data_IF_304379858830
#
_entry.id   IF_304379858830
#
_cell.length_a   1.000
_cell.length_b   1.000
_cell.length_c   1.000
_cell.angle_alpha   90.00
_cell.angle_beta   90.00
_cell.angle_gamma   90.00
#
_symmetry.space_group_name_H-M   'P 1'
#
loop_
_entity.id
_entity.type
_entity.pdbx_description
1 polymer ?
#
# COMPACT_ATOMS: atom_id res chain seq x y z
N UNK A 1 5.40 -22.65 -15.61
CA UNK A 1 5.13 -22.15 -17.07
C UNK A 1 4.34 -21.12 -17.57
N UNK A 2 3.92 -19.89 -16.60
CA UNK A 2 3.38 -18.78 -17.03
C UNK A 2 3.65 -17.62 -16.00
N UNK A 3 4.22 -17.72 -14.70
CA UNK A 3 4.28 -16.53 -14.08
C UNK A 3 5.52 -15.55 -14.66
N UNK A 4 6.72 -16.18 -15.70
CA UNK A 4 7.82 -15.75 -15.43
C UNK A 4 8.36 -14.80 -16.79
N UNK A 5 7.68 -14.39 -17.49
CA UNK A 5 7.95 -13.78 -18.34
C UNK A 5 7.97 -12.20 -18.96
N UNK A 6 6.40 -11.77 -18.81
CA UNK A 6 6.48 -10.27 -19.48
C UNK A 6 5.45 -9.67 -18.34
N UNK A 7 5.81 -9.14 -17.16
CA UNK A 7 5.11 -8.06 -16.30
C UNK A 7 6.20 -7.26 -17.09
N UNK A 8 7.05 -7.05 -17.87
CA UNK A 8 7.79 -6.00 -19.10
C UNK A 8 7.04 -4.80 -18.89
N UNK A 9 7.51 -4.03 -18.06
CA UNK A 9 6.39 -2.65 -18.08
C UNK A 9 5.13 -2.58 -18.20
N UNK A 10 4.57 -2.46 -17.22
CA UNK A 10 2.86 -2.43 -17.33
C UNK A 10 2.51 -0.91 -17.92
N UNK A 11 3.48 -0.08 -17.92
CA UNK A 11 3.46 1.65 -18.79
C UNK A 11 4.52 1.67 -19.52
N UNK A 12 5.41 0.63 -19.63
CA UNK A 12 6.83 1.13 -20.36
C UNK A 12 6.40 1.71 -22.03
N UNK A 13 6.32 3.23 -22.07
CA UNK A 13 6.01 3.57 -23.25
C UNK A 13 5.64 5.00 -23.15
N UNK A 14 5.65 6.03 -22.42
CA UNK A 14 5.91 7.62 -22.63
C UNK A 14 6.89 7.88 -21.49
N UNK A 15 7.58 8.96 -22.39
CA UNK A 15 9.17 9.90 -22.67
C UNK A 15 8.36 10.80 -21.87
N UNK A 16 9.22 12.00 -21.09
CA UNK A 16 8.11 13.05 -20.38
C UNK A 16 8.61 14.35 -21.29
N UNK A 17 7.67 14.45 -21.49
CA UNK A 17 7.33 16.36 -21.97
C UNK A 17 8.50 17.00 -20.66
N UNK A 18 9.18 17.37 -21.22
CA UNK A 18 9.97 18.36 -20.38
C UNK A 18 10.06 19.70 -20.64
N UNK A 19 10.32 20.50 -19.48
CA UNK A 19 10.21 22.06 -18.94
C UNK A 19 10.35 22.17 -18.37
N UNK A 20 11.51 23.19 -18.60
CA UNK A 20 12.66 23.85 -17.51
C UNK A 20 12.11 24.87 -16.43
N UNK A 21 12.84 24.85 -15.40
CA UNK A 21 14.02 26.71 -14.85
C UNK A 21 14.15 26.08 -13.49
N UNK A 22 15.37 26.60 -13.53
CA UNK A 22 16.21 26.90 -12.91
C UNK A 22 15.62 28.25 -11.20
N UNK A 23 16.74 28.19 -10.25
CA UNK A 23 17.64 28.86 -9.31
C UNK A 23 17.33 28.65 -8.43
N UNK A 24 18.93 28.95 -7.73
CA UNK A 24 19.07 28.74 -6.58
C UNK A 24 19.64 30.27 -5.95
N UNK A 25 20.19 31.35 -5.17
CA UNK A 25 21.21 31.43 -4.02
C UNK A 25 21.14 30.66 -2.71
N UNK A 26 22.18 30.45 -1.75
CA UNK A 26 23.13 30.61 -0.98
C UNK A 26 22.99 31.67 0.06
N UNK A 27 23.26 32.14 1.31
CA UNK A 27 24.68 32.03 2.19
C UNK A 27 24.22 31.83 3.62
N UNK A 28 25.05 31.64 4.70
CA UNK A 28 24.80 32.60 5.79
C UNK A 28 25.74 31.45 7.33
N UNK A 29 27.15 31.87 7.54
CA UNK A 29 27.62 31.76 8.03
C UNK A 29 27.55 31.34 9.88
N UNK A 30 27.84 30.83 10.80
CA UNK A 30 28.30 31.31 12.00
C UNK A 30 28.87 30.31 12.94
N UNK A 31 29.89 29.94 13.60
CA UNK A 31 30.87 29.62 14.17
C UNK A 31 30.23 29.74 15.83
N UNK A 32 30.25 29.12 16.94
CA UNK A 32 31.87 28.63 17.36
C UNK A 32 31.50 28.40 19.13
N UNK A 33 32.66 27.23 19.29
CA UNK A 33 33.63 26.85 20.68
C UNK A 33 32.76 26.40 21.80
N UNK A 34 33.36 25.27 22.05
CA UNK A 34 34.23 24.39 23.62
C UNK A 34 33.28 24.21 24.40
N UNK A 35 33.45 23.42 25.62
CA UNK A 35 34.44 22.29 26.32
C UNK A 35 33.79 21.67 27.02
N UNK A 36 35.14 20.43 27.84
CA UNK A 36 34.99 19.22 28.42
C UNK A 36 34.08 18.67 29.28
N UNK A 37 34.23 17.68 29.67
CA UNK A 37 34.11 15.99 30.57
C UNK A 37 34.26 16.73 32.30
N UNK A 38 33.96 15.78 32.96
CA UNK A 38 33.48 14.02 32.88
C UNK A 38 32.64 13.56 34.78
N UNK A 39 32.57 12.36 34.12
CA UNK A 39 32.34 11.36 35.03
C UNK A 39 31.25 10.82 35.51
N UNK A 40 31.20 9.36 35.53
CA UNK A 40 31.04 8.34 36.31
C UNK A 40 29.35 7.55 37.25
N UNK A 41 29.01 7.15 36.48
CA UNK A 41 28.60 5.37 37.22
C UNK A 41 27.42 5.98 38.59
N UNK A 42 26.55 4.56 39.37
CA UNK A 42 25.47 3.52 38.49
C UNK A 42 24.50 3.75 39.46
N UNK A 43 23.26 3.33 38.73
CA UNK A 43 22.10 2.25 39.75
C UNK A 43 21.52 1.53 39.01
N UNK A 44 21.47 0.32 39.76
CA UNK A 44 20.34 -0.66 39.42
C UNK A 44 19.11 -0.68 39.81
N UNK A 45 18.63 -1.37 38.29
CA UNK A 45 17.07 -1.58 38.69
C UNK A 45 16.81 -3.03 38.29
N UNK A 46 16.17 -3.61 39.32
CA UNK A 46 15.64 -5.22 39.36
C UNK A 46 14.68 -5.16 38.02
N UNK A 47 14.95 -6.10 37.06
CA UNK A 47 13.85 -6.49 35.70
C UNK A 47 13.22 -7.78 36.32
N UNK A 48 11.55 -7.97 36.45
CA UNK A 48 11.60 -9.39 36.77
C UNK A 48 11.00 -9.87 35.22
N UNK A 49 11.14 -10.69 34.25
CA UNK A 49 10.50 -10.81 33.38
C UNK A 49 9.08 -11.73 33.68
N UNK A 50 7.99 -10.85 33.59
CA UNK A 50 6.68 -11.71 33.53
C UNK A 50 6.22 -12.25 32.12
N UNK A 51 6.59 -13.86 32.49
CA UNK A 51 5.75 -14.67 31.66
C UNK A 51 5.28 -14.16 30.14
N UNK A 52 5.91 -14.73 28.87
CA UNK A 52 4.95 -14.88 27.78
C UNK A 52 3.50 -15.31 27.94
N UNK A 53 2.67 -14.46 27.83
CA UNK A 53 1.37 -15.23 27.19
C UNK A 53 1.46 -15.38 25.84
N UNK A 54 0.56 -16.54 25.60
CA UNK A 54 0.29 -17.24 24.35
C UNK A 54 -0.01 -16.21 22.85
N UNK A 55 1.05 -15.81 22.29
CA UNK A 55 0.27 -14.78 21.52
C UNK A 55 -0.67 -15.13 20.21
N UNK A 56 -1.71 -15.43 20.67
CA UNK A 56 -2.41 -15.04 18.54
C UNK A 56 -1.82 -14.24 18.29
N UNK A 57 -1.89 -14.04 16.61
CA UNK A 57 -1.39 -12.86 16.17
C UNK A 57 -2.28 -11.73 15.92
N UNK A 58 -1.29 -10.51 16.69
CA UNK A 58 -1.37 -8.93 17.48
C UNK A 58 -2.12 -8.76 16.07
N UNK A 59 -3.39 -8.10 16.19
CA UNK A 59 -3.73 -7.17 15.20
C UNK A 59 -2.77 -6.16 14.34
N UNK A 60 -1.93 -5.80 14.81
CA UNK A 60 -1.32 -4.62 14.38
C UNK A 60 0.16 -5.48 13.34
N UNK A 61 0.20 -6.69 13.92
CA UNK A 61 0.97 -7.98 13.01
C UNK A 61 0.08 -8.30 11.58
N UNK A 62 -1.15 -8.71 11.67
CA UNK A 62 -1.93 -8.57 10.75
C UNK A 62 -2.13 -7.12 9.34
N UNK A 63 -2.46 -6.21 10.34
CA UNK A 63 -2.44 -5.29 9.52
C UNK A 63 -1.32 -4.60 8.81
N UNK A 64 -0.15 -5.04 9.25
CA UNK A 64 1.24 -4.98 8.85
C UNK A 64 1.38 -5.63 7.47
N UNK A 65 1.41 -7.12 7.94
CA UNK A 65 1.38 -8.44 7.04
C UNK A 65 0.43 -7.54 5.44
N UNK A 66 -0.71 -7.28 5.38
CA UNK A 66 -1.90 -7.26 4.58
C UNK A 66 -0.89 -6.09 4.05
N UNK A 67 -0.51 -4.57 4.49
CA UNK A 67 -0.02 -3.60 3.80
C UNK A 67 0.92 -4.08 3.16
N UNK A 68 2.09 -5.09 3.76
CA UNK A 68 3.50 -5.25 2.92
C UNK A 68 2.73 -6.41 1.56
N UNK A 69 1.77 -7.11 1.79
CA UNK A 69 1.17 -7.71 1.05
C UNK A 69 0.70 -6.51 -0.40
N UNK A 70 0.15 -5.93 -0.22
CA UNK A 70 -0.61 -4.26 -1.04
C UNK A 70 1.02 -3.84 -1.81
N UNK A 71 1.86 -3.96 -0.89
CA UNK A 71 3.51 -3.09 -1.60
C UNK A 71 3.66 -3.89 -2.77
N UNK A 72 3.76 -5.45 -2.29
CA UNK A 72 4.89 -6.14 -3.04
C UNK A 72 3.88 -6.43 -4.21
N UNK A 73 2.39 -6.72 -4.01
CA UNK A 73 1.10 -6.67 -5.62
C UNK A 73 1.48 -5.69 -6.40
N UNK A 74 1.51 -4.44 -6.20
CA UNK A 74 1.25 -2.91 -6.68
C UNK A 74 2.54 -2.50 -7.16
N UNK A 75 3.92 -3.00 -6.82
CA UNK A 75 5.46 -2.24 -6.69
C UNK A 75 5.64 -2.21 -8.50
N UNK A 76 5.08 -3.13 -9.74
CA UNK A 76 5.32 -3.01 -10.82
C UNK A 76 4.43 -1.94 -11.61
N UNK A 77 3.54 -1.33 -10.98
CA UNK A 77 2.66 0.04 -11.10
C UNK A 77 3.15 1.12 -11.07
N UNK A 78 3.23 2.03 -11.90
CA UNK A 78 3.30 3.13 -11.59
C UNK A 78 2.32 3.90 -10.93
N UNK A 79 2.32 5.30 -10.49
CA UNK A 79 1.72 6.46 -9.64
C UNK A 79 1.44 5.86 -8.32
N UNK A 80 1.67 4.21 -7.84
CA UNK A 80 1.43 3.68 -6.39
C UNK A 80 2.37 3.71 -5.42
N UNK A 81 1.96 4.15 -4.51
CA UNK A 81 2.80 3.97 -3.50
C UNK A 81 1.88 4.27 -2.04
N UNK A 82 1.76 2.58 -2.04
CA UNK A 82 0.77 2.44 -0.90
C UNK A 82 1.76 2.52 0.85
N UNK A 83 1.26 3.38 1.77
CA UNK A 83 1.78 3.46 2.57
C UNK A 83 1.06 3.85 3.86
N UNK A 84 -0.38 3.59 3.66
CA UNK A 84 -1.17 3.13 4.76
C UNK A 84 -2.26 2.72 3.91
N UNK A 85 -3.72 2.69 4.99
CA UNK A 85 -4.97 2.07 4.44
C UNK A 85 -5.94 3.33 4.22
N UNK A 86 -5.95 4.76 4.29
CA UNK A 86 -6.54 5.83 4.11
C UNK A 86 -6.02 6.77 2.65
N UNK A 87 -5.02 7.71 2.85
CA UNK A 87 -4.56 8.61 1.85
C UNK A 87 -4.05 8.15 0.65
N UNK A 88 -3.60 6.93 0.69
CA UNK A 88 -2.81 6.22 -0.26
C UNK A 88 -3.59 5.49 -1.33
N UNK A 89 -5.32 5.30 -1.15
CA UNK A 89 -6.16 4.78 -1.76
C UNK A 89 -7.26 6.21 -2.06
N UNK A 90 -6.69 6.88 -1.95
CA UNK A 90 -8.05 8.68 -2.18
C UNK A 90 -8.12 8.70 -3.86
N UNK A 91 -7.00 8.27 -4.87
CA UNK A 91 -6.88 8.69 -5.71
C UNK A 91 -7.64 7.29 -6.89
N UNK A 92 -7.75 6.35 -5.96
CA UNK A 92 -8.54 4.84 -6.46
C UNK A 92 -7.53 4.04 -7.50
N UNK A 93 -6.15 4.51 -7.64
CA UNK A 93 -5.14 3.84 -8.36
C UNK A 93 -4.90 2.69 -7.90
N UNK A 94 -4.33 2.94 -6.25
CA UNK A 94 -4.04 1.33 -5.49
C UNK A 94 -4.96 0.49 -5.85
N UNK A 95 -6.87 0.64 -5.61
CA UNK A 95 -7.65 -0.07 -5.96
C UNK A 95 -7.47 -0.79 -7.32
N UNK A 96 -6.82 -0.18 -8.20
CA UNK A 96 -6.79 0.11 -9.65
C UNK A 96 -5.50 -1.53 -9.77
N UNK A 97 -4.64 -0.50 -9.57
CA UNK A 97 -3.35 -1.67 -9.80
C UNK A 97 -3.36 -3.04 -8.96
N UNK A 98 -4.06 -3.15 -7.67
CA UNK A 98 -4.25 -4.38 -6.73
C UNK A 98 -5.42 -5.55 -7.77
N UNK A 99 -6.16 -4.90 -7.97
CA UNK A 99 -7.27 -5.81 -9.10
C UNK A 99 -6.94 -6.30 -9.68
N UNK A 100 -6.24 -5.24 -10.99
CA UNK A 100 -5.62 -5.37 -12.42
C UNK A 100 -5.09 -6.73 -12.06
N UNK A 101 -3.61 -6.50 -11.22
CA UNK A 101 -2.91 -7.80 -10.64
C UNK A 101 -3.43 -9.01 -10.58
N UNK A 102 -4.76 -9.12 -10.43
CA UNK A 102 -5.34 -10.63 -10.23
C UNK A 102 -6.56 -10.78 -11.72
N UNK A 103 -6.95 -9.63 -11.92
CA UNK A 103 -7.95 -9.37 -13.38
C UNK A 103 -7.37 -8.23 -14.34
N UNK A 104 -6.26 -8.83 -15.39
CA UNK A 104 -5.40 -7.88 -16.17
C UNK A 104 -6.33 -7.45 -17.09
N UNK A 105 -7.45 -8.43 -17.62
CA UNK A 105 -7.95 -8.54 -18.94
C UNK A 105 -9.07 -7.50 -18.24
N UNK A 106 -9.47 -7.14 -16.96
CA UNK A 106 -10.35 -6.22 -16.75
C UNK A 106 -10.86 -4.98 -17.43
N UNK A 107 -9.28 -4.48 -17.58
CA UNK A 107 -9.51 -2.41 -17.80
C UNK A 107 -7.50 -1.99 -18.38
N UNK A 108 -7.23 -1.29 -18.90
CA UNK A 108 -6.02 -0.90 -19.31
C UNK A 108 -5.74 0.24 -17.80
N UNK A 109 -4.56 -0.73 -17.22
CA UNK A 109 -4.11 0.15 -16.20
C UNK A 109 -3.25 1.73 -16.68
N UNK A 110 -2.70 1.52 -17.95
CA UNK A 110 -1.54 2.53 -18.36
C UNK A 110 -2.64 4.39 -18.43
N UNK A 111 -4.22 3.71 -18.95
CA UNK A 111 -5.35 4.89 -19.51
C UNK A 111 -5.28 5.65 -18.13
N UNK A 112 -5.06 4.90 -16.85
CA UNK A 112 -5.69 5.77 -15.59
C UNK A 112 -5.39 6.96 -15.28
N UNK A 113 -6.12 7.81 -15.10
CA UNK A 113 -5.70 9.23 -14.41
C UNK A 113 -5.69 9.35 -13.08
N UNK A 114 -4.88 9.92 -11.93
CA UNK A 114 -5.00 10.23 -10.49
C UNK A 114 -6.22 10.98 -10.27
N UNK A 115 -6.22 11.86 -11.36
CA UNK A 115 -7.44 13.17 -11.11
C UNK A 115 -8.50 12.44 -11.39
N UNK A 116 -8.74 11.37 -12.28
CA UNK A 116 -10.31 10.75 -12.02
C UNK A 116 -10.62 9.70 -11.09
N UNK A 117 -10.69 10.32 -10.05
CA UNK A 117 -10.95 9.19 -8.78
C UNK A 117 -12.26 8.58 -8.87
N UNK A 118 -13.05 8.93 -9.30
CA UNK A 118 -14.73 8.22 -9.48
C UNK A 118 -14.60 7.34 -10.42
N UNK A 119 -13.56 7.49 -12.31
CA UNK A 119 -13.94 6.25 -12.83
C UNK A 119 -12.54 5.12 -12.48
N UNK A 120 -11.51 5.64 -11.80
CA UNK A 120 -10.77 4.59 -10.73
C UNK A 120 -11.81 3.68 -9.78
N UNK A 121 -12.26 4.09 -9.02
CA UNK A 121 -13.16 3.38 -8.25
C UNK A 121 -14.19 2.26 -8.79
N UNK A 122 -14.60 3.43 -9.61
CA UNK A 122 -16.05 2.59 -10.15
C UNK A 122 -15.14 1.37 -11.44
N UNK A 123 -14.09 1.34 -12.16
CA UNK A 123 -13.53 0.82 -12.79
C UNK A 123 -12.67 -0.35 -11.99
N UNK A 124 -12.26 -0.65 -10.43
CA UNK A 124 -11.60 -1.24 -9.67
C UNK A 124 -12.90 -2.08 -9.56
N UNK A 125 -13.87 -1.59 -8.93
CA UNK A 125 -15.16 -2.49 -8.08
C UNK A 125 -15.69 -2.78 -9.23
N UNK A 126 -15.84 -2.69 -10.34
CA UNK A 126 -17.00 -3.74 -10.98
C UNK A 126 -15.89 -4.33 -11.72
N UNK A 127 -14.58 -4.31 -11.76
CA UNK A 127 -13.71 -5.41 -12.13
C UNK A 127 -13.67 -6.55 -10.80
N UNK A 128 -13.34 -6.37 -9.36
CA UNK A 128 -13.53 -7.12 -8.50
C UNK A 128 -14.89 -7.83 -8.84
N UNK A 129 -16.11 -7.44 -8.71
CA UNK A 129 -16.88 -8.07 -8.89
C UNK A 129 -17.35 -9.01 -10.03
N UNK A 130 -16.53 -9.06 -11.32
CA UNK A 130 -16.24 -10.05 -12.54
C UNK A 130 -15.65 -10.72 -11.96
N UNK A 131 -14.49 -11.03 -11.26
CA UNK A 131 -13.97 -11.33 -10.40
C UNK A 131 -14.23 -12.85 -9.39
N UNK A 132 -15.48 -12.30 -8.83
CA UNK A 132 -16.71 -12.06 -7.92
C UNK A 132 -15.90 -12.50 -6.74
N UNK A 133 -15.82 -11.33 -6.40
CA UNK A 133 -15.14 -10.48 -4.64
C UNK A 133 -15.85 -9.08 -5.02
N UNK A 134 -17.39 -9.39 -4.18
CA UNK A 134 -17.98 -8.35 -3.90
C UNK A 134 -17.34 -6.60 -3.23
N UNK A 135 -17.53 -6.08 -3.94
CA UNK A 135 -17.35 -4.98 -3.42
C UNK A 135 -17.95 -4.62 -1.76
N UNK A 136 -17.21 -3.95 -1.11
CA UNK A 136 -17.92 -3.11 0.42
C UNK A 136 -17.95 -2.17 0.70
N UNK A 137 -17.48 -1.76 -0.34
CA UNK A 137 -17.52 0.07 -0.43
C UNK A 137 -18.34 0.62 -1.33
N UNK A 138 -19.13 1.86 -1.30
CA UNK A 138 -20.07 2.59 -2.29
C UNK A 138 -19.11 3.38 -2.97
N UNK A 139 -19.01 3.81 -3.71
CA UNK A 139 -18.15 4.80 -4.66
C UNK A 139 -18.27 6.41 -4.44
N UNK A 140 -19.43 6.20 -4.02
CA UNK A 140 -20.07 8.07 -3.53
C UNK A 140 -19.52 8.10 -2.06
N UNK A 141 -19.37 7.30 -1.01
CA UNK A 141 -18.79 7.73 -0.03
C UNK A 141 -17.54 7.22 0.15
N UNK A 142 -16.61 6.66 -1.07
CA UNK A 142 -15.38 7.09 -0.81
C UNK A 142 -15.08 8.88 -1.46
N UNK A 143 -15.88 9.22 -2.13
CA UNK A 143 -15.14 10.28 -2.84
C UNK A 143 -16.08 11.61 -1.66
N UNK A 144 -17.58 11.58 -0.85
CA UNK A 144 -17.55 12.26 0.15
C UNK A 144 -16.18 13.05 0.59
N UNK A 145 -15.40 12.12 0.65
CA UNK A 145 -14.27 13.06 1.59
C UNK A 145 -13.15 12.40 0.76
N UNK A 146 -12.01 13.46 1.32
CA UNK A 146 -11.13 13.64 0.44
C UNK A 146 -10.43 12.38 0.34
N UNK A 147 -10.21 11.65 2.56
CA UNK A 147 -9.59 10.64 2.05
C UNK A 147 -10.39 9.45 2.90
N UNK A 148 -10.45 8.62 2.34
CA UNK A 148 -11.47 6.94 3.34
C UNK A 148 -10.92 6.82 4.33
N UNK A 149 -12.10 6.63 5.51
CA UNK A 149 -11.45 5.74 6.44
C UNK A 149 -10.66 4.53 6.58
N UNK A 150 -9.76 4.22 7.24
CA UNK A 150 -8.61 3.70 7.15
C UNK A 150 -9.42 2.22 7.17
N UNK A 151 -10.48 2.08 8.11
CA UNK A 151 -11.18 0.89 8.44
C UNK A 151 -11.76 0.06 7.73
N UNK A 152 -12.77 0.97 6.78
CA UNK A 152 -13.32 0.73 5.54
C UNK A 152 -12.37 0.61 4.38
N UNK A 153 -11.48 0.89 4.15
CA UNK A 153 -10.20 0.93 3.35
C UNK A 153 -9.53 -0.96 3.85
N UNK A 154 -9.64 -1.15 5.17
CA UNK A 154 -8.44 -2.38 5.60
C UNK A 154 -9.93 -3.39 5.46
N UNK A 155 -10.87 -3.45 5.94
CA UNK A 155 -11.67 -4.38 5.55
C UNK A 155 -12.17 -4.76 4.55
N UNK A 156 -12.42 -4.21 3.52
CA UNK A 156 -12.46 -4.45 2.16
C UNK A 156 -11.21 -5.34 1.53
N UNK A 157 -9.94 -4.67 1.87
CA UNK A 157 -8.75 -5.43 1.12
C UNK A 157 -8.81 -6.61 2.45
N UNK A 158 -9.27 -6.89 3.80
CA UNK A 158 -8.87 -8.43 4.24
C UNK A 158 -10.53 -9.08 3.35
N UNK A 159 -11.35 -8.68 3.16
CA UNK A 159 -12.33 -9.63 1.99
C UNK A 159 -12.27 -9.07 0.98
N UNK A 160 -11.40 -8.62 0.22
CA UNK A 160 -10.54 -9.31 -0.93
C UNK A 160 -9.96 -10.37 -1.04
N UNK A 161 -8.74 -9.66 0.34
CA UNK A 161 -7.68 -11.05 -0.39
C UNK A 161 -8.27 -12.11 0.44
N UNK A 162 -9.03 -12.77 1.31
CA UNK A 162 -10.16 -13.86 1.50
C UNK A 162 -10.95 -14.33 0.20
N UNK A 163 -11.52 -13.58 -0.37
CA UNK A 163 -11.73 -13.90 -1.70
C UNK A 163 -10.81 -14.56 -2.50
N UNK A 164 -9.70 -13.91 -3.00
CA UNK A 164 -8.51 -14.18 -3.97
C UNK A 164 -7.99 -15.54 -3.69
N UNK A 165 -8.03 -15.56 -1.88
CA UNK A 165 -7.67 -16.98 -1.42
C UNK A 165 -8.63 -18.36 -1.69
N UNK A 166 -10.13 -18.01 -1.21
CA UNK A 166 -11.14 -18.84 -1.64
C UNK A 166 -10.95 -19.52 -3.23
N UNK A 167 -10.52 -18.93 -3.95
CA UNK A 167 -10.60 -18.95 -5.60
C UNK A 167 -9.19 -19.88 -6.04
N UNK A 168 -8.16 -19.63 -5.16
CA UNK A 168 -7.07 -20.08 -5.46
C UNK A 168 -5.77 -18.90 -6.01
N UNK A 169 -6.13 -17.98 -6.05
CA UNK A 169 -5.10 -16.80 -6.57
C UNK A 169 -4.74 -16.68 -5.78
N UNK A 170 -4.38 -16.13 -4.74
CA UNK A 170 -3.52 -16.41 -3.61
C UNK A 170 -3.28 -17.56 -2.87
N UNK A 171 -1.97 -18.23 -2.76
CA UNK A 171 -1.07 -19.20 -2.11
C UNK A 171 -0.84 -18.82 -0.68
N UNK A 172 -1.99 -19.29 0.03
CA UNK A 172 -1.44 -19.79 1.61
C UNK A 172 -0.58 -20.90 1.64
N UNK A 173 -0.09 -20.80 2.46
CA UNK A 173 0.81 -21.94 3.12
C UNK A 173 -0.25 -22.89 3.79
N UNK A 174 -0.57 -23.80 3.50
CA UNK A 174 -1.57 -25.10 4.25
C UNK A 174 -0.40 -25.42 5.35
N UNK A 175 -0.97 -25.48 6.40
CA UNK A 175 -0.60 -25.83 7.63
C UNK A 175 -0.98 -27.44 7.59
N UNK A 176 -0.39 -28.17 6.73
CA UNK A 176 -0.25 -29.83 6.66
C UNK A 176 -0.80 -29.94 7.94
N UNK A 177 -1.89 -30.82 8.40
CA UNK A 177 -2.56 -31.43 9.69
C UNK A 177 -1.33 -32.16 10.39
#
# INVERSE_FOLDING_TARGET
RQQDLRQRGVCAGRGPAGQNAAQKPANGSGSTQQHTNPARSPAVGVRVPRGSALGGPNTKDVKQMLLDWCRAKTEPYEGVNIQNFSSSWADGLAFCALVHRFFPEGFDYCTLDPYDRRANFEKAFKTARLGDCAPLLDVDDLLRMREPDWKCVYTYIQEFYRCLVEKGLVKTKKKTP
#
